data_IF_033805278559
#
_entry.id   IF_033805278559
#
_cell.length_a   1.000
_cell.length_b   1.000
_cell.length_c   1.000
_cell.angle_alpha   90.00
_cell.angle_beta   90.00
_cell.angle_gamma   90.00
#
_symmetry.space_group_name_H-M   'P 1'
#
loop_
_entity.id
_entity.type
_entity.pdbx_description
1 polymer ?
#
# COMPACT_ATOMS: atom_id res chain seq x y z
N UNK A 1 26.06 -1.83 17.10
CA UNK A 1 24.40 -2.70 16.86
C UNK A 1 24.37 -3.59 16.07
N UNK A 2 24.53 -4.44 16.00
CA UNK A 2 24.53 -5.61 15.12
C UNK A 2 24.00 -5.04 13.56
N UNK A 3 24.80 -5.86 12.44
CA UNK A 3 23.45 -5.59 11.05
C UNK A 3 22.22 -5.49 11.34
N UNK A 4 21.49 -6.78 11.73
CA UNK A 4 20.29 -7.02 12.16
C UNK A 4 19.74 -6.51 12.84
N UNK A 5 20.06 -5.89 13.77
CA UNK A 5 19.15 -5.14 14.51
C UNK A 5 18.81 -3.49 13.51
N UNK A 6 20.02 -3.15 12.76
CA UNK A 6 19.81 -2.27 11.92
C UNK A 6 18.77 -2.34 10.58
N UNK A 7 18.73 -3.84 10.20
CA UNK A 7 17.91 -4.12 9.14
C UNK A 7 16.31 -4.13 9.73
N UNK A 8 15.98 -4.93 10.96
CA UNK A 8 14.82 -5.09 11.34
C UNK A 8 14.27 -3.62 11.98
N UNK A 9 15.31 -2.53 11.98
CA UNK A 9 14.21 -1.21 12.22
C UNK A 9 13.86 -0.62 11.13
N UNK A 10 14.47 -0.61 10.10
CA UNK A 10 14.29 -0.12 8.86
C UNK A 10 13.06 -0.92 7.85
N UNK A 11 13.06 -2.57 8.22
CA UNK A 11 12.07 -3.29 7.64
C UNK A 11 10.88 -2.37 8.69
N UNK A 12 10.54 -2.50 9.92
CA UNK A 12 9.98 -1.52 10.83
C UNK A 12 9.35 -0.40 10.32
N UNK A 13 9.82 0.75 9.69
CA UNK A 13 9.58 2.13 9.19
C UNK A 13 9.03 1.66 8.31
N UNK A 14 9.64 1.21 7.36
CA UNK A 14 9.25 0.38 5.99
C UNK A 14 7.65 -0.32 5.95
N UNK A 15 7.18 -0.91 7.07
CA UNK A 15 6.35 -1.18 7.42
C UNK A 15 5.01 -0.36 7.82
N UNK A 16 5.47 0.43 8.80
CA UNK A 16 4.83 1.64 9.18
C UNK A 16 4.40 2.72 7.97
N UNK A 17 5.63 3.53 7.64
CA UNK A 17 5.40 4.31 6.37
C UNK A 17 3.90 3.55 5.41
N UNK A 18 4.46 2.25 4.79
CA UNK A 18 3.84 1.10 3.63
C UNK A 18 2.36 1.84 3.87
N UNK A 19 2.04 0.67 5.00
CA UNK A 19 0.77 0.50 6.02
C UNK A 19 0.38 2.12 5.80
N UNK A 20 0.63 3.23 6.06
CA UNK A 20 0.50 4.47 6.46
C UNK A 20 -0.21 5.04 5.19
N UNK A 21 0.59 4.31 3.92
CA UNK A 21 0.63 4.99 2.22
C UNK A 21 -1.10 4.24 1.87
N UNK A 22 -1.34 2.98 2.17
CA UNK A 22 -1.95 2.01 2.35
C UNK A 22 -3.49 2.77 2.86
N UNK A 23 -3.14 3.16 3.98
CA UNK A 23 -4.57 3.65 4.70
C UNK A 23 -5.43 4.48 4.13
N UNK A 24 -4.22 5.75 3.70
CA UNK A 24 -4.47 7.06 3.15
C UNK A 24 -5.14 6.89 2.28
N UNK A 25 -4.93 5.90 0.99
CA UNK A 25 -4.90 5.88 -0.06
C UNK A 25 -6.11 4.92 -0.59
N UNK A 26 -6.51 4.42 0.95
CA UNK A 26 -8.32 3.33 0.84
C UNK A 26 -9.16 4.62 1.36
N UNK A 27 -8.27 5.53 2.40
CA UNK A 27 -9.68 6.82 2.69
C UNK A 27 -9.81 7.41 1.83
N UNK A 28 -8.34 7.81 0.69
CA UNK A 28 -8.95 8.94 -0.76
C UNK A 28 -9.94 8.21 -1.53
N UNK A 29 -10.08 6.38 -1.22
CA UNK A 29 -10.85 6.36 -2.57
C UNK A 29 -12.06 6.14 -2.17
N UNK A 30 -12.51 5.86 -0.91
CA UNK A 30 -13.44 5.69 -0.24
C UNK A 30 -14.22 7.15 0.29
N UNK A 31 -13.81 8.32 0.27
CA UNK A 31 -14.35 9.28 0.43
C UNK A 31 -14.47 9.73 -0.81
N UNK A 32 -13.61 9.98 -2.08
CA UNK A 32 -13.68 11.11 -2.57
C UNK A 32 -13.93 9.87 -4.03
N UNK A 33 -14.80 8.81 -3.55
CA UNK A 33 -14.69 8.04 -4.52
C UNK A 33 -15.64 8.24 -6.28
N UNK A 34 -16.22 8.91 -6.37
CA UNK A 34 -16.83 9.71 -7.24
C UNK A 34 -16.40 10.54 -7.82
N UNK A 35 -15.88 11.95 -7.10
CA UNK A 35 -15.42 13.06 -7.78
C UNK A 35 -13.78 12.75 -8.29
N UNK A 36 -12.84 11.80 -7.89
CA UNK A 36 -11.50 11.42 -8.25
C UNK A 36 -11.80 10.19 -9.61
N UNK A 37 -13.13 9.32 -9.26
CA UNK A 37 -13.29 8.78 -10.65
C UNK A 37 -13.24 9.20 -11.72
N UNK A 38 -14.51 10.07 -11.87
CA UNK A 38 -14.74 11.12 -13.13
C UNK A 38 -13.72 11.61 -12.91
N UNK A 39 -12.81 12.32 -12.64
CA UNK A 39 -11.75 13.19 -13.29
C UNK A 39 -10.81 12.17 -14.08
N UNK A 40 -10.71 11.20 -13.24
CA UNK A 40 -9.55 9.86 -13.67
C UNK A 40 -10.11 8.94 -14.97
N UNK A 41 -11.62 8.66 -15.34
CA UNK A 41 -12.29 8.29 -15.98
C UNK A 41 -12.21 9.60 -17.66
N UNK A 42 -11.96 10.96 -16.96
CA UNK A 42 -11.97 11.57 -18.02
C UNK A 42 -10.64 11.94 -18.96
N UNK A 43 -9.70 11.83 -17.50
CA UNK A 43 -8.59 12.42 -18.23
C UNK A 43 -7.33 11.11 -19.08
N UNK A 44 -8.37 9.59 -18.52
CA UNK A 44 -7.92 8.56 -19.57
C UNK A 44 -9.01 7.74 -20.34
N UNK A 45 -10.01 8.39 -20.60
CA UNK A 45 -10.91 8.41 -21.70
C UNK A 45 -11.68 6.67 -21.02
N UNK A 46 -11.55 6.62 -20.07
CA UNK A 46 -12.18 5.38 -19.23
C UNK A 46 -13.91 5.23 -18.90
N UNK A 47 -14.03 4.26 -18.60
CA UNK A 47 -15.72 4.17 -17.74
C UNK A 47 -14.99 4.05 -16.61
N UNK A 48 -16.00 4.75 -15.60
CA UNK A 48 -15.85 4.82 -14.62
C UNK A 48 -15.69 3.78 -13.43
N UNK A 49 -16.73 2.55 -14.13
CA UNK A 49 -16.47 1.23 -14.06
C UNK A 49 -15.25 0.40 -13.79
N UNK A 50 -14.41 0.87 -14.85
CA UNK A 50 -13.02 0.11 -15.34
C UNK A 50 -11.78 1.27 -13.93
N UNK A 51 -12.46 2.41 -13.69
CA UNK A 51 -11.28 3.11 -12.79
C UNK A 51 -11.95 2.27 -11.46
N UNK A 52 -13.44 2.40 -11.21
CA UNK A 52 -13.53 1.60 -10.12
C UNK A 52 -12.25 0.32 -9.66
N UNK A 53 -12.97 -0.75 -11.09
CA UNK A 53 -11.85 -2.00 -10.49
C UNK A 53 -10.81 -1.54 -10.37
N UNK A 54 -9.61 -0.86 -10.89
CA UNK A 54 -8.85 -0.07 -10.80
C UNK A 54 -8.26 0.16 -9.55
N UNK A 55 -9.12 0.80 -8.87
CA UNK A 55 -8.43 0.98 -7.63
C UNK A 55 -8.29 -0.01 -6.25
N UNK A 56 -9.77 -0.50 -6.61
CA UNK A 56 -9.63 -1.71 -5.84
C UNK A 56 -8.89 -3.15 -6.00
N UNK A 57 -7.95 -3.09 -7.37
CA UNK A 57 -6.56 -4.28 -8.01
C UNK A 57 -5.46 -3.11 -7.25
N UNK A 58 -5.63 -2.29 -7.51
CA UNK A 58 -4.38 -1.11 -6.90
C UNK A 58 -3.92 -1.47 -5.30
N UNK A 59 -4.93 -1.39 -4.74
CA UNK A 59 -5.09 -1.26 -2.90
C UNK A 59 -4.75 -2.78 -2.95
N UNK A 60 -5.32 -4.07 -3.21
CA UNK A 60 -5.05 -5.14 -3.57
C UNK A 60 -3.56 -5.44 -3.74
N UNK A 61 -3.21 -5.03 -4.55
CA UNK A 61 -1.32 -5.05 -4.87
C UNK A 61 -0.89 -4.46 -3.94
N UNK A 62 -1.03 -3.28 -3.68
CA UNK A 62 0.21 -2.41 -2.72
C UNK A 62 -0.38 -3.11 -1.37
N UNK A 63 -1.32 -3.56 -0.74
CA UNK A 63 -1.31 -4.86 0.19
C UNK A 63 -0.65 -6.29 0.14
N UNK A 64 -0.26 -6.61 -0.77
CA UNK A 64 0.40 -8.14 -1.32
C UNK A 64 1.81 -7.18 -0.87
N UNK A 65 2.37 -6.52 -2.17
CA UNK A 65 3.47 -5.37 -1.48
C UNK A 65 4.29 -5.58 -0.32
N UNK A 66 3.45 -4.90 0.29
CA UNK A 66 3.86 -4.46 1.69
C UNK A 66 4.21 -5.46 2.85
N UNK A 67 3.29 -6.88 2.41
CA UNK A 67 3.18 -8.17 3.45
C UNK A 67 4.48 -8.84 2.74
N UNK A 68 5.00 -8.96 1.17
CA UNK A 68 6.00 -9.96 1.11
C UNK A 68 6.88 -8.86 1.00
N UNK A 69 7.04 -7.25 1.54
CA UNK A 69 8.94 -7.10 1.01
C UNK A 69 8.95 -6.05 2.54
N UNK A 70 8.41 -6.02 3.41
CA UNK A 70 8.22 -5.35 4.68
C UNK A 70 8.24 -5.83 5.76
N UNK A 71 6.76 -6.78 6.08
CA UNK A 71 5.96 -7.34 6.53
C UNK A 71 6.71 -8.54 7.06
N UNK A 72 6.73 -9.61 5.75
CA UNK A 72 7.37 -10.55 6.18
C UNK A 72 8.84 -11.00 6.72
N UNK A 73 9.97 -9.84 6.16
CA UNK A 73 11.04 -9.85 6.28
C UNK A 73 11.11 -9.37 7.47
N UNK A 74 10.15 -8.49 7.97
CA UNK A 74 10.43 -7.81 9.59
C UNK A 74 10.46 -8.86 10.63
N UNK A 75 9.20 -10.22 10.62
CA UNK A 75 8.90 -10.87 10.94
C UNK A 75 9.87 -11.97 11.42
N UNK A 76 10.74 -12.31 9.86
CA UNK A 76 11.41 -13.15 10.05
C UNK A 76 12.78 -12.87 10.63
N UNK A 77 13.18 -11.58 11.25
CA UNK A 77 13.99 -11.21 11.83
C UNK A 77 14.13 -11.29 13.02
N UNK A 78 12.59 -10.71 13.25
CA UNK A 78 12.09 -10.74 14.59
C UNK A 78 12.13 -12.23 15.66
N UNK A 79 12.03 -13.41 14.78
CA UNK A 79 11.64 -14.65 15.08
C UNK A 79 13.27 -14.87 14.82
N UNK A 80 14.65 -14.95 14.27
CA UNK A 80 15.86 -15.32 14.23
C UNK A 80 16.25 -14.30 15.59
N UNK A 81 16.40 -13.21 16.15
CA UNK A 81 16.94 -12.09 16.99
C UNK A 81 16.66 -13.34 17.99
#
# INVERSE_FOLDING_TARGET
MYSFDLIQTFLGWCSVISIGLLLFSALTVMLFRDQVSELHAKIFNLKKEDVFRAYFQYLAQMKILIIVLNIVPYFALLIMN
#
